data_IF_004991485970
#
_entry.id   IF_004991485970
#
_cell.length_a   1.000
_cell.length_b   1.000
_cell.length_c   1.000
_cell.angle_alpha   90.00
_cell.angle_beta   90.00
_cell.angle_gamma   90.00
#
_symmetry.space_group_name_H-M   'P 1'
#
loop_
_entity.id
_entity.type
_entity.pdbx_description
1 polymer ?
#
# COMPACT_ATOMS: atom_id res chain seq x y z
N UNK A 1 15.86 -10.70 -2.45
CA UNK A 1 14.66 -11.22 -1.62
C UNK A 1 13.76 -10.25 -2.50
N UNK A 2 12.74 -11.57 -3.08
CA UNK A 2 11.99 -11.21 -4.14
C UNK A 2 11.16 -11.07 -3.21
N UNK A 3 10.34 -9.71 -3.38
CA UNK A 3 8.87 -9.52 -2.93
C UNK A 3 7.74 -9.73 -3.53
N UNK A 4 6.61 -10.41 -3.29
CA UNK A 4 5.26 -10.32 -4.08
C UNK A 4 4.54 -10.52 -3.45
N UNK A 5 4.40 -10.68 -1.72
CA UNK A 5 2.73 -10.64 -1.54
C UNK A 5 3.16 -9.51 -0.54
N UNK A 6 1.96 -8.91 -0.93
CA UNK A 6 2.57 -7.25 -0.24
C UNK A 6 1.12 -7.11 0.85
N UNK A 7 1.16 -7.00 2.20
CA UNK A 7 -0.06 -6.59 2.99
C UNK A 7 0.11 -5.06 3.47
N UNK A 8 -1.56 -4.78 3.68
CA UNK A 8 -0.97 -2.95 3.52
C UNK A 8 -2.34 -3.36 5.07
N UNK A 9 -1.93 -2.88 6.00
CA UNK A 9 -2.61 -3.29 7.31
C UNK A 9 -3.57 -1.79 7.77
N UNK A 10 -5.09 -1.44 7.14
CA UNK A 10 -5.20 0.01 7.21
C UNK A 10 -5.58 -0.12 5.76
N UNK A 11 -6.81 0.82 5.78
CA UNK A 11 -7.74 0.93 4.86
C UNK A 11 -8.25 2.52 4.55
N UNK A 12 -7.18 3.55 5.27
CA UNK A 12 -6.82 5.10 5.16
C UNK A 12 -7.24 5.62 3.87
N UNK A 13 -6.97 7.23 3.97
CA UNK A 13 -6.56 7.52 2.53
C UNK A 13 -5.50 7.28 2.16
N UNK A 14 -4.46 7.18 3.09
CA UNK A 14 -3.08 6.92 2.46
C UNK A 14 -2.47 5.04 2.61
N UNK A 15 -3.10 4.40 3.23
CA UNK A 15 -3.23 3.35 3.19
C UNK A 15 -4.01 2.26 2.00
N UNK A 16 -5.04 3.07 1.29
CA UNK A 16 -5.48 3.08 0.20
C UNK A 16 -4.44 3.32 -1.24
N UNK A 17 -4.09 4.50 -1.05
CA UNK A 17 -3.03 4.25 -2.07
C UNK A 17 -1.68 3.93 -2.09
N UNK A 18 -1.17 3.13 -1.01
CA UNK A 18 -0.21 2.50 -0.72
C UNK A 18 -0.70 1.05 -1.26
N UNK A 19 -1.73 0.38 -1.09
CA UNK A 19 -1.97 -0.61 -1.71
C UNK A 19 -2.44 -0.83 -3.26
N UNK A 20 -2.92 0.06 -3.47
CA UNK A 20 -3.46 0.28 -4.99
C UNK A 20 -2.10 0.33 -5.52
N UNK A 21 -1.09 1.58 -5.68
CA UNK A 21 0.12 1.16 -5.97
C UNK A 21 0.83 0.20 -5.93
N UNK A 22 1.08 -0.56 -5.04
CA UNK A 22 1.73 -1.64 -4.78
C UNK A 22 1.43 -2.85 -6.01
N UNK A 23 0.15 -2.51 -6.29
CA UNK A 23 -0.87 -3.84 -6.89
C UNK A 23 -0.70 -3.02 -8.54
N UNK A 24 -0.57 -1.78 -8.59
CA UNK A 24 -0.56 -1.29 -10.17
C UNK A 24 1.01 -1.54 -10.34
N UNK A 25 2.34 -1.87 -9.26
CA UNK A 25 3.09 -2.10 -10.10
C UNK A 25 3.76 -3.54 -9.86
N UNK A 26 2.52 -4.54 -9.57
CA UNK A 26 2.35 -5.89 -9.89
C UNK A 26 2.50 -6.55 -8.86
N UNK A 27 2.57 -6.42 -7.42
CA UNK A 27 2.31 -7.31 -6.36
C UNK A 27 1.19 -7.49 -6.23
N UNK A 28 1.16 -8.46 -5.53
CA UNK A 28 0.01 -9.35 -4.90
C UNK A 28 -0.71 -8.44 -3.60
N UNK A 29 -1.74 -7.95 -3.43
CA UNK A 29 -1.73 -7.23 -2.32
C UNK A 29 -3.16 -7.33 -1.61
N UNK A 30 -3.03 -7.74 -0.58
CA UNK A 30 -4.08 -7.85 0.54
C UNK A 30 -4.02 -6.26 1.34
N UNK A 31 -5.13 -6.16 1.59
CA UNK A 31 -5.49 -5.52 2.50
C UNK A 31 -6.33 -5.52 3.77
N UNK A 32 -5.54 -5.82 5.38
CA UNK A 32 -6.29 -6.55 6.23
C UNK A 32 -6.96 -4.92 6.93
N UNK A 33 -8.02 -5.12 7.67
CA UNK A 33 -8.99 -4.01 7.78
C UNK A 33 -9.55 -4.32 9.00
N UNK A 34 -9.91 -4.37 10.28
CA UNK A 34 -10.17 -4.39 11.74
C UNK A 34 -11.58 -5.35 11.82
N UNK A 35 -12.61 -4.89 10.71
CA UNK A 35 -13.77 -4.90 10.88
C UNK A 35 -14.41 -4.82 8.90
N UNK A 36 -15.80 -5.53 9.20
CA UNK A 36 -16.69 -5.27 7.98
C UNK A 36 -17.10 -4.16 7.66
N UNK A 37 -17.27 -3.17 8.59
CA UNK A 37 -17.46 -1.82 8.66
C UNK A 37 -16.04 -0.49 7.99
N UNK A 38 -15.18 -1.17 8.22
CA UNK A 38 -13.94 -0.74 7.44
C UNK A 38 -13.64 -1.31 6.29
N UNK A 39 -14.35 -2.34 5.89
CA UNK A 39 -13.95 -2.45 4.21
C UNK A 39 -15.04 -1.61 4.06
N UNK A 40 -16.31 -1.53 3.86
CA UNK A 40 -17.35 -0.82 3.37
C UNK A 40 -16.65 0.69 3.41
N UNK A 41 -16.01 1.46 4.41
CA UNK A 41 -14.82 2.52 3.83
C UNK A 41 -13.96 2.66 3.19
N UNK A 42 -13.70 1.61 3.17
CA UNK A 42 -12.13 1.67 2.37
C UNK A 42 -12.48 1.33 0.56
N UNK A 43 -13.22 0.34 0.45
CA UNK A 43 -13.85 0.32 -1.05
C UNK A 43 -14.16 1.73 -1.51
N UNK A 44 -14.83 2.85 -1.48
CA UNK A 44 -15.25 3.73 -2.17
C UNK A 44 -13.61 4.23 -2.14
N UNK A 45 -12.91 4.56 -1.33
CA UNK A 45 -11.49 5.27 -1.56
C UNK A 45 -10.48 4.64 -2.49
N UNK A 46 -10.59 3.19 -2.69
CA UNK A 46 -10.19 2.63 -3.80
C UNK A 46 -10.53 2.55 -4.77
N UNK A 47 -12.06 2.87 -4.95
CA UNK A 47 -12.29 3.00 -6.48
C UNK A 47 -12.06 4.30 -6.67
N UNK A 48 -11.91 5.84 -5.92
CA UNK A 48 -11.97 6.92 -6.33
C UNK A 48 -10.14 6.92 -6.37
N UNK A 49 -9.64 6.43 -5.65
CA UNK A 49 -8.12 6.68 -6.19
C UNK A 49 -7.96 5.27 -7.82
N UNK A 50 -8.75 4.75 -8.02
CA UNK A 50 -8.24 3.91 -9.57
C UNK A 50 -8.85 5.31 -10.41
N UNK A 51 -10.22 5.76 -9.98
CA UNK A 51 -10.70 6.70 -11.41
C UNK A 51 -9.69 7.80 -11.05
N UNK A 52 -9.15 8.11 -10.16
CA UNK A 52 -7.86 9.30 -10.40
C UNK A 52 -6.94 9.02 -11.60
N UNK A 53 -6.24 7.91 -10.85
CA UNK A 53 -5.21 7.16 -11.71
C UNK A 53 -5.71 6.93 -13.76
N UNK A 54 -7.11 6.35 -13.88
CA UNK A 54 -7.58 6.50 -15.56
C UNK A 54 -7.62 7.97 -15.53
N UNK A 55 -7.86 8.97 -14.37
CA UNK A 55 -8.10 10.20 -15.11
C UNK A 55 -6.86 11.01 -15.53
N UNK A 56 -5.97 10.70 -14.82
CA UNK A 56 -4.13 11.21 -14.78
C UNK A 56 -3.82 10.62 -15.79
N UNK A 57 -3.88 9.58 -16.47
CA UNK A 57 -3.75 8.50 -17.48
C UNK A 57 -3.85 9.01 -18.65
N UNK A 58 -5.51 9.60 -18.93
CA UNK A 58 -5.46 10.18 -20.24
C UNK A 58 -5.87 11.32 -20.20
N UNK A 59 -5.33 12.59 -19.37
CA UNK A 59 -4.65 13.86 -19.62
C UNK A 59 -3.34 14.03 -20.00
N UNK A 60 -2.50 12.59 -19.69
CA UNK A 60 -1.18 12.60 -20.01
C UNK A 60 -1.05 12.59 -21.44
N UNK A 61 -2.24 12.49 -22.60
CA UNK A 61 -2.30 12.12 -23.77
C UNK A 61 -2.22 13.77 -24.28
N UNK A 62 -2.33 14.29 -23.52
CA UNK A 62 -2.77 15.91 -24.58
C UNK A 62 -2.00 17.25 -23.38
N UNK A 63 -2.12 16.33 -21.94
CA UNK A 63 -1.20 17.88 -21.37
C UNK A 63 -0.04 16.62 -20.79
N UNK A 64 1.29 17.70 -21.09
CA UNK A 64 2.69 17.22 -20.66
C UNK A 64 2.66 17.75 -19.05
N UNK A 65 1.60 18.47 -18.69
CA UNK A 65 2.12 18.63 -17.16
C UNK A 65 0.86 17.57 -16.35
N UNK A 66 0.37 16.91 -17.00
CA UNK A 66 -0.17 15.54 -16.36
C UNK A 66 0.65 14.76 -16.03
N UNK A 67 2.06 14.80 -16.00
CA UNK A 67 2.63 13.88 -16.25
C UNK A 67 2.65 12.81 -14.66
N UNK A 68 2.90 11.66 -14.31
CA UNK A 68 2.59 11.37 -12.79
C UNK A 68 3.72 10.41 -12.74
N UNK A 69 4.98 10.47 -12.31
CA UNK A 69 6.20 9.79 -12.17
C UNK A 69 5.48 7.86 -11.71
N UNK A 70 4.41 8.16 -10.71
CA UNK A 70 3.66 6.75 -10.03
C UNK A 70 3.38 5.78 -10.87
N UNK A 71 2.97 6.54 -12.16
CA UNK A 71 2.14 5.92 -12.94
C UNK A 71 2.72 5.21 -14.49
N UNK A 72 4.09 6.23 -14.99
CA UNK A 72 4.19 5.81 -16.03
C UNK A 72 5.93 6.38 -16.21
N UNK A 73 6.96 5.76 -16.69
CA UNK A 73 8.04 6.06 -16.39
C UNK A 73 8.70 7.17 -17.50
N UNK A 74 8.10 6.93 -18.51
CA UNK A 74 8.28 8.13 -19.92
C UNK A 74 7.56 8.82 -20.08
N UNK A 75 7.39 10.31 -19.83
CA UNK A 75 6.39 11.38 -19.99
C UNK A 75 5.89 11.67 -21.47
N UNK A 76 6.68 10.66 -22.44
CA UNK A 76 6.46 11.15 -23.92
C UNK A 76 5.83 9.73 -24.43
N UNK A 77 5.07 9.29 -23.50
CA UNK A 77 4.25 7.45 -24.22
C UNK A 77 3.87 7.90 -25.09
N UNK A 78 3.56 6.96 -25.87
CA UNK A 78 2.11 7.22 -27.02
C UNK A 78 0.75 6.74 -26.63
N UNK A 79 -0.24 6.86 -26.85
CA UNK A 79 -1.86 7.23 -26.27
C UNK A 79 -2.14 5.64 -26.24
N UNK A 80 -1.41 4.98 -27.30
CA UNK A 80 -1.97 3.11 -27.10
C UNK A 80 -1.28 2.77 -25.55
N UNK A 81 -0.21 2.76 -25.30
CA UNK A 81 0.97 2.80 -24.20
C UNK A 81 0.27 3.20 -23.35
N UNK A 82 -0.54 4.61 -23.11
CA UNK A 82 -1.29 5.14 -22.27
C UNK A 82 -2.33 4.17 -21.94
N UNK A 83 -3.29 3.81 -22.96
CA UNK A 83 -4.56 2.96 -22.53
C UNK A 83 -4.47 1.44 -21.94
N UNK A 84 -3.09 0.91 -22.69
CA UNK A 84 -2.34 -0.51 -21.28
C UNK A 84 -2.04 0.35 -19.95
N UNK A 85 -1.79 1.45 -19.38
CA UNK A 85 -1.83 1.33 -18.31
C UNK A 85 -2.58 1.80 -17.80
N UNK A 86 -3.92 2.32 -18.49
CA UNK A 86 -5.61 2.67 -17.72
C UNK A 86 -5.66 1.41 -17.70
N UNK A 87 -5.23 0.07 -18.12
CA UNK A 87 -5.83 -1.00 -18.30
C UNK A 87 -5.19 -2.06 -17.28
N UNK A 88 -3.70 -1.48 -17.22
CA UNK A 88 -3.23 -1.77 -15.87
C UNK A 88 -3.73 -1.55 -14.64
N UNK A 89 -4.01 -0.45 -14.82
CA UNK A 89 -4.55 0.53 -13.20
C UNK A 89 -6.10 -0.35 -12.86
N UNK A 90 -6.71 -1.01 -13.75
CA UNK A 90 -8.38 -1.47 -13.92
C UNK A 90 -7.89 -2.52 -13.37
N UNK A 91 -7.27 -3.17 -13.57
CA UNK A 91 -7.03 -4.83 -13.23
C UNK A 91 -6.24 -4.86 -11.65
N UNK A 92 -5.32 -3.55 -11.81
CA UNK A 92 -4.50 -3.62 -10.13
C UNK A 92 -6.12 -3.37 -9.18
N UNK A 93 -6.55 -2.36 -9.49
CA UNK A 93 -7.56 -2.38 -8.66
C UNK A 93 -8.24 -3.59 -8.62
N UNK A 94 -9.36 -4.48 -9.73
CA UNK A 94 -9.71 -5.54 -9.43
C UNK A 94 -9.33 -7.01 -8.80
N UNK A 95 -7.96 -6.91 -8.66
CA UNK A 95 -6.90 -8.20 -8.12
C UNK A 95 -6.72 -7.36 -6.59
N UNK A 96 -7.10 -6.38 -5.89
CA UNK A 96 -7.22 -6.17 -4.24
C UNK A 96 -7.88 -6.83 -3.98
N UNK A 97 -7.44 -7.77 -2.54
CA UNK A 97 -8.31 -8.33 -1.88
C UNK A 97 -8.26 -7.58 -0.23
N UNK A 98 -9.41 -7.99 0.37
CA UNK A 98 -9.73 -7.09 1.21
C UNK A 98 -10.37 -8.23 2.46
N UNK A 99 -9.48 -8.03 3.16
CA UNK A 99 -9.93 -8.65 4.50
C UNK A 99 -9.57 -8.51 5.65
N UNK A 100 -11.23 -8.88 6.98
CA UNK A 100 -10.82 -8.80 8.54
C UNK A 100 -10.20 -9.90 9.05
N UNK A 101 -9.83 -11.28 8.39
CA UNK A 101 -8.65 -12.39 8.89
C UNK A 101 -7.74 -11.96 8.52
N UNK A 102 -6.51 -11.93 9.93
CA UNK A 102 -5.37 -11.18 10.27
C UNK A 102 -4.63 -12.69 9.83
N UNK A 103 -4.85 -13.95 10.29
CA UNK A 103 -4.37 -14.96 9.41
C UNK A 103 -4.38 -15.30 8.03
N UNK A 104 -5.32 -14.93 7.37
CA UNK A 104 -5.72 -15.14 5.96
C UNK A 104 -4.97 -13.54 5.34
N UNK A 105 -4.68 -12.93 6.00
CA UNK A 105 -3.64 -11.67 5.28
C UNK A 105 -2.46 -11.90 4.99
N UNK A 106 -1.74 -12.51 6.56
CA UNK A 106 -0.43 -12.19 6.86
C UNK A 106 0.28 -13.90 6.54
N UNK A 107 -0.30 -14.69 6.38
CA UNK A 107 0.52 -16.22 6.08
C UNK A 107 1.26 -16.34 5.17
N UNK A 108 0.95 -15.56 4.09
CA UNK A 108 2.01 -15.70 2.94
C UNK A 108 2.89 -14.46 2.76
N UNK A 109 2.75 -13.42 3.52
CA UNK A 109 3.01 -12.17 3.23
C UNK A 109 4.67 -12.09 3.34
N UNK A 110 5.46 -11.28 2.38
CA UNK A 110 6.83 -11.19 2.17
C UNK A 110 7.17 -9.82 2.71
N UNK A 111 6.04 -8.75 2.74
CA UNK A 111 6.05 -7.35 3.34
C UNK A 111 4.87 -6.75 3.96
N UNK A 112 4.78 -6.46 4.79
CA UNK A 112 3.82 -5.86 5.87
C UNK A 112 3.90 -4.17 5.78
N UNK A 113 3.33 -3.83 5.31
CA UNK A 113 3.13 -2.47 5.67
C UNK A 113 1.80 -1.74 6.46
N UNK A 114 2.37 -1.24 7.59
CA UNK A 114 1.17 -0.47 8.86
C UNK A 114 1.00 0.62 8.37
N UNK A 115 -0.50 1.06 8.11
CA UNK A 115 -0.76 1.68 7.60
C UNK A 115 -2.15 2.60 8.53
N UNK A 116 -2.18 1.81 9.99
CA UNK A 116 -3.14 2.35 10.76
C UNK A 116 -3.60 3.61 11.50
N UNK A 117 -4.38 3.58 12.28
CA UNK A 117 -4.42 4.71 12.83
C UNK A 117 -2.94 5.06 13.79
N UNK A 118 -3.21 6.49 13.72
CA UNK A 118 -1.53 6.88 15.05
C UNK A 118 -1.99 6.74 16.28
N UNK A 119 -2.20 5.48 16.93
CA UNK A 119 -2.74 5.07 18.19
C UNK A 119 -1.75 4.61 18.55
N UNK A 120 -0.52 4.45 20.04
CA UNK A 120 0.34 3.65 20.38
C UNK A 120 -0.42 2.39 20.46
N UNK A 121 -1.28 2.18 21.33
CA UNK A 121 -2.12 1.08 21.82
C UNK A 121 -2.74 0.03 20.57
N UNK A 122 -3.42 0.79 19.82
CA UNK A 122 -3.91 -0.46 18.41
C UNK A 122 -2.58 -1.03 17.52
N UNK A 123 -1.30 0.31 17.47
CA UNK A 123 0.14 -0.39 16.81
C UNK A 123 0.66 -1.36 17.99
N UNK A 124 0.31 -1.18 18.92
CA UNK A 124 0.73 -2.60 19.94
C UNK A 124 -0.13 -3.54 19.94
N UNK A 125 -1.12 -4.25 19.99
CA UNK A 125 -2.17 -4.57 19.59
C UNK A 125 -1.67 -5.59 18.24
N UNK A 126 -1.72 -4.71 17.34
CA UNK A 126 -1.35 -5.25 15.78
C UNK A 126 -0.57 -5.77 15.87
N UNK A 127 0.74 -5.59 16.20
CA UNK A 127 2.09 -6.46 15.80
C UNK A 127 2.05 -7.41 16.82
N UNK A 128 1.68 -7.31 17.92
CA UNK A 128 1.70 -8.60 18.98
C UNK A 128 0.83 -9.72 18.05
N UNK A 129 -0.43 -9.41 17.43
CA UNK A 129 -1.93 -10.24 17.02
C UNK A 129 -0.72 -11.06 15.54
N UNK A 130 0.02 -9.92 15.22
CA UNK A 130 0.61 -10.47 13.50
C UNK A 130 1.86 -11.21 13.58
N UNK A 131 2.30 -11.39 14.92
CA UNK A 131 3.75 -12.33 15.25
C UNK A 131 3.14 -13.70 14.75
N UNK A 132 1.85 -13.76 15.50
CA UNK A 132 1.66 -15.16 15.26
C UNK A 132 1.25 -15.69 13.83
N UNK A 133 1.16 -15.16 12.95
CA UNK A 133 0.85 -15.37 11.36
C UNK A 133 1.93 -15.32 10.28
N UNK A 134 2.78 -14.52 10.82
CA UNK A 134 4.00 -14.32 9.89
C UNK A 134 4.80 -15.28 9.44
N UNK A 135 5.22 -15.34 8.14
CA UNK A 135 6.29 -16.21 7.97
C UNK A 135 7.82 -15.88 8.63
N UNK A 136 8.91 -16.48 8.75
CA UNK A 136 9.80 -15.80 8.87
C UNK A 136 10.44 -14.73 8.06
N UNK A 137 10.39 -15.15 6.31
CA UNK A 137 10.71 -14.21 5.78
C UNK A 137 10.20 -12.59 5.88
N UNK A 138 9.31 -12.37 6.52
CA UNK A 138 8.62 -11.29 6.50
C UNK A 138 9.00 -10.17 7.27
N UNK A 139 9.43 -8.94 5.93
CA UNK A 139 9.56 -7.41 6.71
C UNK A 139 8.64 -6.47 6.96
N UNK A 140 8.65 -5.97 8.01
CA UNK A 140 7.31 -5.09 8.35
C UNK A 140 7.83 -3.84 8.64
N UNK A 141 6.83 -2.84 7.96
CA UNK A 141 7.55 -1.92 7.81
C UNK A 141 6.12 -0.59 8.19
N UNK A 142 6.48 0.28 9.21
CA UNK A 142 5.50 1.42 9.84
C UNK A 142 5.60 2.27 8.63
N UNK A 143 4.32 3.52 8.50
CA UNK A 143 3.92 4.26 7.64
C UNK A 143 3.80 5.38 8.12
N UNK A 144 4.29 5.21 9.84
CA UNK A 144 3.72 6.59 10.82
C UNK A 144 5.02 7.89 10.19
N UNK A 145 4.16 8.90 10.62
CA UNK A 145 4.96 10.17 10.05
C UNK A 145 5.35 10.79 11.63
N UNK A 146 4.68 10.48 13.07
CA UNK A 146 4.32 10.94 14.04
C UNK A 146 5.35 10.04 15.30
N UNK A 147 5.31 8.74 15.66
CA UNK A 147 5.89 7.90 16.16
C UNK A 147 6.72 7.02 15.88
N UNK A 148 7.25 7.42 16.90
CA UNK A 148 9.29 6.44 16.52
C UNK A 148 9.09 5.32 16.57
N UNK A 149 9.26 4.57 15.47
CA UNK A 149 9.79 2.92 14.66
C UNK A 149 10.18 2.22 16.00
N UNK A 150 11.16 2.80 16.26
CA UNK A 150 11.61 1.83 17.78
C UNK A 150 11.29 2.04 18.70
N UNK A 151 9.98 2.39 18.83
CA UNK A 151 8.88 2.33 20.55
C UNK A 151 8.79 1.35 19.97
N UNK A 152 8.22 0.14 19.00
CA UNK A 152 7.48 -0.38 18.06
C UNK A 152 8.39 -1.67 18.13
N UNK A 153 9.28 -1.94 17.81
CA UNK A 153 10.69 -3.22 17.14
C UNK A 153 10.17 -4.23 17.97
N UNK A 154 10.28 -4.07 19.51
CA UNK A 154 10.30 -5.61 19.94
C UNK A 154 8.87 -5.86 20.22
N UNK A 155 7.51 -5.08 19.86
CA UNK A 155 6.38 -5.80 19.66
C UNK A 155 5.89 -6.26 18.55
N UNK A 156 6.84 -6.31 16.86
CA UNK A 156 7.07 -6.68 16.06
C UNK A 156 7.72 -8.48 16.32
N UNK A 157 8.24 -8.79 17.40
CA UNK A 157 8.97 -9.99 17.06
C UNK A 157 9.86 -10.36 16.36
N UNK A 158 10.62 -9.36 15.79
CA UNK A 158 11.23 -9.51 14.67
C UNK A 158 11.89 -7.86 14.42
N UNK A 159 12.69 -7.15 15.61
CA UNK A 159 13.24 -5.81 15.64
C UNK A 159 14.10 -5.42 14.14
N UNK A 160 14.74 -6.63 13.72
CA UNK A 160 15.67 -6.61 13.34
C UNK A 160 15.10 -6.55 11.20
N UNK A 161 13.86 -6.66 11.65
CA UNK A 161 12.90 -6.85 10.38
C UNK A 161 12.07 -5.79 10.06
N UNK A 162 12.48 -4.75 11.14
CA UNK A 162 11.37 -3.63 11.19
C UNK A 162 12.17 -2.29 10.93
N UNK A 163 11.27 -1.61 10.20
CA UNK A 163 11.82 -0.18 9.34
C UNK A 163 10.61 1.02 9.40
N UNK A 164 10.81 2.39 9.03
CA UNK A 164 9.29 2.95 8.80
C UNK A 164 9.80 3.06 7.07
N UNK A 165 8.92 2.89 6.62
CA UNK A 165 8.39 3.03 4.82
C UNK A 165 7.11 4.09 4.92
N UNK A 166 7.83 5.64 5.04
CA UNK A 166 6.81 6.55 4.64
C UNK A 166 6.50 7.35 3.47
N UNK A 167 5.27 7.35 3.63
CA UNK A 167 5.09 7.67 1.73
C UNK A 167 4.85 8.74 1.61
N UNK A 168 4.74 9.86 0.63
CA UNK A 168 4.48 10.87 0.50
C UNK A 168 2.96 10.99 -0.33
N UNK A 169 2.21 11.62 0.02
CA UNK A 169 0.80 11.48 -0.42
C UNK A 169 0.94 11.86 -1.95
N UNK A 170 -0.17 11.56 -2.45
CA UNK A 170 -0.39 11.46 -4.28
C UNK A 170 1.08 10.17 -4.53
N UNK A 171 0.98 9.28 -4.22
CA UNK A 171 1.94 8.52 -4.52
C UNK A 171 2.17 7.94 -5.97
N UNK A 172 0.89 8.29 -6.42
CA UNK A 172 0.84 8.01 -8.54
C UNK A 172 1.62 9.18 -8.91
N UNK A 173 1.39 10.19 -8.38
CA UNK A 173 2.14 11.64 -8.66
C UNK A 173 3.88 11.70 -8.15
N UNK A 174 3.57 11.43 -7.17
CA UNK A 174 5.63 12.41 -6.13
C UNK A 174 6.12 10.65 -6.15
N UNK A 175 5.58 9.67 -6.63
CA UNK A 175 6.51 8.39 -6.06
C UNK A 175 7.82 8.25 -5.40
N UNK A 176 7.50 9.41 -3.95
CA UNK A 176 8.51 9.16 -3.21
C UNK A 176 8.42 8.73 -1.69
N UNK A 177 9.12 8.31 -1.21
CA UNK A 177 9.03 7.45 0.27
C UNK A 177 10.54 7.29 0.62
N UNK A 178 10.29 7.31 2.29
CA UNK A 178 11.68 7.93 2.99
C UNK A 178 11.39 6.32 3.83
N UNK A 179 12.73 6.20 4.13
CA UNK A 179 13.04 4.69 4.60
C UNK A 179 13.98 5.17 5.69
N UNK A 180 13.69 4.34 6.81
CA UNK A 180 14.19 4.98 8.40
C UNK A 180 14.71 3.52 8.79
N UNK A 181 15.70 3.44 9.56
CA UNK A 181 16.02 1.88 10.16
C UNK A 181 16.09 2.09 11.67
#
# INVERSE_FOLDING_TARGET
MDFKNVVVAGGGVLGSQIALQCAYKGFNVTIWLRTDASIDRAQPKLQRFRDIYLATLEAMKTDPRAYARGLADDPNLAPEAIDQLKEQASKAYESLTLTTSLEEALKDADLVIEAIAEDPKQKIDFYTNATKYLPERTVICTNSSTLVPSAFAEYTGRPEKYLALHFANEIWRNNTAEVMG
#
